data_IF_017893777102
#
_entry.id   IF_017893777102
#
_cell.length_a   1.000
_cell.length_b   1.000
_cell.length_c   1.000
_cell.angle_alpha   90.00
_cell.angle_beta   90.00
_cell.angle_gamma   90.00
#
_symmetry.space_group_name_H-M   'P 1'
#
loop_
_entity.id
_entity.type
_entity.pdbx_description
1 polymer ?
#
# COMPACT_ATOMS: atom_id res chain seq x y z
N UNK A 1 34.20 -1.92 -3.03
CA UNK A 1 34.42 -3.16 -1.97
C UNK A 1 33.14 -3.50 -1.72
N UNK A 2 33.26 -4.72 -2.13
CA UNK A 2 31.94 -5.62 -1.60
C UNK A 2 32.24 -6.07 -0.11
N UNK A 3 31.44 -5.59 1.14
CA UNK A 3 31.37 -6.14 2.07
C UNK A 3 30.65 -7.27 2.17
N UNK A 4 30.87 -8.27 2.22
CA UNK A 4 30.43 -9.54 2.62
C UNK A 4 28.89 -8.91 3.71
N UNK A 5 27.55 -8.86 3.03
CA UNK A 5 26.67 -8.20 4.61
C UNK A 5 26.57 -9.71 5.32
N UNK A 6 26.87 -9.79 6.46
CA UNK A 6 26.77 -11.17 7.14
C UNK A 6 25.25 -11.80 7.31
N UNK A 7 25.21 -13.22 6.86
CA UNK A 7 23.99 -13.59 6.52
C UNK A 7 23.25 -13.24 7.78
N UNK A 8 24.01 -13.48 9.05
CA UNK A 8 22.84 -13.28 10.42
C UNK A 8 21.81 -12.06 10.02
N UNK A 9 22.85 -10.50 9.39
CA UNK A 9 22.17 -9.36 9.52
C UNK A 9 21.23 -9.47 8.51
N UNK A 10 20.97 -10.58 7.20
CA UNK A 10 19.95 -10.62 6.39
C UNK A 10 18.86 -11.36 7.11
N UNK A 11 18.89 -12.30 7.40
CA UNK A 11 18.26 -12.90 8.54
C UNK A 11 17.12 -12.51 9.11
N UNK A 12 18.09 -11.03 9.93
CA UNK A 12 16.76 -10.45 11.05
C UNK A 12 16.22 -9.34 10.51
N UNK A 13 16.41 -8.83 9.46
CA UNK A 13 16.16 -8.26 8.83
C UNK A 13 14.92 -8.55 8.12
N UNK A 14 14.87 -9.41 7.27
CA UNK A 14 13.65 -10.81 6.31
C UNK A 14 12.82 -10.97 7.48
N UNK A 15 13.11 -11.49 8.73
CA UNK A 15 12.21 -11.87 9.77
C UNK A 15 11.34 -10.37 10.06
N UNK A 16 11.82 -9.44 10.51
CA UNK A 16 11.76 -7.92 10.55
C UNK A 16 10.55 -7.91 9.64
N UNK A 17 11.10 -7.96 8.68
CA UNK A 17 10.30 -7.43 7.44
C UNK A 17 8.99 -8.42 6.90
N UNK A 18 8.96 -9.23 7.43
CA UNK A 18 7.59 -10.41 7.63
C UNK A 18 6.57 -10.03 8.55
N UNK A 19 7.25 -9.62 9.76
CA UNK A 19 6.15 -9.03 10.77
C UNK A 19 5.85 -7.46 10.49
N UNK A 20 6.80 -6.68 9.81
CA UNK A 20 6.25 -5.59 8.82
C UNK A 20 4.97 -5.64 7.98
N UNK A 21 4.97 -6.81 7.25
CA UNK A 21 3.78 -7.38 6.11
C UNK A 21 2.67 -7.56 6.86
N UNK A 22 3.16 -8.46 8.45
CA UNK A 22 2.30 -8.79 9.15
C UNK A 22 0.93 -7.80 9.97
N UNK A 23 2.33 -6.64 9.96
CA UNK A 23 1.04 -5.39 10.94
C UNK A 23 0.46 -4.55 9.86
N UNK A 24 1.37 -4.22 8.41
CA UNK A 24 0.58 -3.44 7.28
C UNK A 24 -0.32 -3.86 7.04
N UNK A 25 -0.48 -5.56 7.27
CA UNK A 25 -1.86 -5.83 7.04
C UNK A 25 -2.82 -6.04 7.97
N UNK A 26 -2.52 -6.61 9.12
CA UNK A 26 -3.13 -7.47 10.27
C UNK A 26 -4.13 -5.86 10.77
N UNK A 27 -3.52 -4.79 10.76
CA UNK A 27 -3.66 -3.50 11.74
C UNK A 27 -5.00 -2.62 10.68
N UNK A 28 -4.76 -2.33 9.83
CA UNK A 28 -5.99 -1.97 8.88
C UNK A 28 -6.98 -3.05 8.82
N UNK A 29 -7.12 -4.43 8.57
CA UNK A 29 -8.17 -5.08 8.61
C UNK A 29 -8.82 -5.59 9.66
N UNK A 30 -7.76 -5.59 11.04
CA UNK A 30 -8.20 -5.49 12.26
C UNK A 30 -9.55 -3.87 12.52
N UNK A 31 -8.89 -2.93 12.05
CA UNK A 31 -9.40 -1.73 12.24
C UNK A 31 -11.19 -2.11 11.30
N UNK A 32 -10.74 -2.27 9.74
CA UNK A 32 -12.14 -2.12 9.46
C UNK A 32 -13.13 -3.37 9.95
N UNK A 33 -12.34 -4.89 10.90
CA UNK A 33 -13.30 -5.48 11.48
C UNK A 33 -14.09 -4.94 12.83
N UNK A 34 -13.54 -4.66 13.37
CA UNK A 34 -13.94 -3.57 14.36
C UNK A 34 -14.85 -2.07 13.96
N UNK A 35 -14.60 -1.59 13.00
CA UNK A 35 -15.61 -0.64 12.66
C UNK A 35 -16.70 -1.41 12.04
N UNK A 36 -16.73 -1.94 11.08
CA UNK A 36 -17.67 -2.49 10.30
C UNK A 36 -18.77 -3.85 11.01
N UNK A 37 -17.81 -4.16 12.07
CA UNK A 37 -18.84 -5.40 12.61
C UNK A 37 -18.93 -5.04 13.93
N UNK A 38 -18.14 -4.68 14.89
CA UNK A 38 -18.44 -4.26 16.22
C UNK A 38 -19.12 -2.74 16.48
N UNK A 39 -18.67 -1.88 15.76
CA UNK A 39 -19.46 -0.75 16.35
C UNK A 39 -20.53 -0.69 15.26
N UNK A 40 -20.95 -0.84 14.31
CA UNK A 40 -21.97 -1.03 13.16
C UNK A 40 -23.12 -2.00 13.11
N UNK A 41 -22.15 -3.22 13.13
CA UNK A 41 -23.56 -4.33 13.45
C UNK A 41 -23.41 -5.11 11.75
N UNK A 42 -22.24 -4.85 10.75
CA UNK A 42 -22.82 -5.02 9.77
C UNK A 42 -22.88 -6.23 9.38
N UNK A 43 -23.19 -6.61 8.37
CA UNK A 43 -23.30 -8.57 8.13
C UNK A 43 -22.07 -9.09 7.83
N UNK A 44 -21.95 -10.46 8.21
CA UNK A 44 -20.73 -10.99 7.84
C UNK A 44 -19.75 -10.95 6.58
N UNK A 45 -20.55 -10.89 5.72
CA UNK A 45 -20.67 -11.33 4.33
C UNK A 45 -20.04 -10.03 3.78
N UNK A 46 -20.14 -8.78 4.03
CA UNK A 46 -20.11 -7.39 3.92
C UNK A 46 -18.55 -6.91 4.34
N UNK A 47 -18.48 -7.27 5.60
CA UNK A 47 -17.49 -7.53 6.69
C UNK A 47 -16.02 -8.19 6.17
N UNK A 48 -16.32 -9.45 5.05
CA UNK A 48 -15.11 -10.08 4.95
C UNK A 48 -14.70 -9.79 3.59
N UNK A 49 -15.74 -9.29 2.80
CA UNK A 49 -15.51 -8.28 1.46
C UNK A 49 -14.75 -7.02 1.56
N UNK A 50 -15.18 -6.49 2.65
CA UNK A 50 -14.63 -4.83 2.87
C UNK A 50 -12.76 -5.53 3.75
N UNK A 51 -12.50 -6.93 4.40
CA UNK A 51 -11.16 -7.27 4.87
C UNK A 51 -10.73 -7.39 4.03
N UNK A 52 -11.24 -8.26 2.69
CA UNK A 52 -10.60 -8.98 1.63
C UNK A 52 -9.79 -7.67 1.20
N UNK A 53 -10.78 -7.35 0.41
CA UNK A 53 -10.03 -5.87 -0.19
C UNK A 53 -9.08 -5.04 0.31
N UNK A 54 -9.17 -4.89 1.88
CA UNK A 54 -8.11 -3.69 2.53
C UNK A 54 -7.01 -4.74 2.47
N UNK A 55 -7.17 -5.58 2.86
CA UNK A 55 -5.71 -6.69 2.76
C UNK A 55 -5.13 -7.13 1.55
N UNK A 56 -5.63 -6.64 0.23
CA UNK A 56 -5.08 -6.61 -1.02
C UNK A 56 -4.04 -5.23 -1.17
N UNK A 57 -4.74 -4.20 -0.31
CA UNK A 57 -4.50 -3.05 -0.63
C UNK A 57 -3.17 -2.49 -0.05
N UNK A 58 -3.57 -3.54 1.25
CA UNK A 58 -2.16 -2.99 1.89
C UNK A 58 -1.58 -4.22 2.08
N UNK A 59 -0.85 -4.99 1.00
CA UNK A 59 0.10 -6.24 1.42
C UNK A 59 1.79 -5.56 0.88
N UNK A 60 1.66 -4.34 0.19
CA UNK A 60 2.81 -3.83 0.07
C UNK A 60 3.10 -2.79 1.10
N UNK A 61 2.31 -2.79 1.87
CA UNK A 61 2.43 -1.63 3.48
C UNK A 61 3.72 -1.91 4.12
N UNK A 62 3.81 -3.52 4.44
CA UNK A 62 5.27 -3.82 5.17
C UNK A 62 6.19 -3.34 4.42
N UNK A 63 6.10 -3.67 3.50
CA UNK A 63 7.70 -2.92 2.48
C UNK A 63 8.17 -1.73 2.26
N UNK A 64 6.84 -0.87 2.46
CA UNK A 64 7.31 0.53 2.44
C UNK A 64 7.70 0.74 4.19
N UNK A 65 7.15 0.18 5.16
CA UNK A 65 7.09 0.33 6.54
C UNK A 65 8.99 0.25 7.07
N UNK A 66 9.31 -1.04 6.45
CA UNK A 66 10.57 -1.74 6.43
C UNK A 66 11.48 -0.81 5.86
N UNK A 67 11.42 -0.25 4.92
CA UNK A 67 11.87 0.96 4.52
C UNK A 67 12.87 1.66 5.57
N UNK A 68 11.80 2.27 6.25
CA UNK A 68 12.50 3.22 7.41
C UNK A 68 13.74 2.43 8.41
N UNK A 69 13.98 1.53 8.05
CA UNK A 69 15.33 0.33 8.96
C UNK A 69 16.05 -0.45 8.41
N UNK A 70 15.41 -0.97 7.26
CA UNK A 70 16.12 -1.57 6.55
C UNK A 70 17.63 -1.41 5.61
N UNK A 71 18.65 -2.34 6.23
CA UNK A 71 20.02 -1.59 5.87
C UNK A 71 20.96 -2.10 4.56
N UNK A 72 20.33 -3.69 4.38
CA UNK A 72 20.37 -4.59 3.64
C UNK A 72 20.49 -4.32 2.04
N UNK A 73 21.11 -3.79 1.05
CA UNK A 73 21.09 -3.46 0.04
C UNK A 73 20.18 -4.39 -0.95
N UNK A 74 20.35 -5.54 -0.81
CA UNK A 74 19.43 -6.44 -1.42
C UNK A 74 18.45 -6.35 -0.97
N UNK A 75 17.98 -6.59 0.16
CA UNK A 75 16.66 -6.18 0.66
C UNK A 75 15.87 -5.29 0.15
N UNK A 76 16.93 -4.20 0.72
CA UNK A 76 15.97 -2.94 0.35
C UNK A 76 15.36 -2.73 -0.95
N UNK A 77 16.19 -3.16 -2.46
CA UNK A 77 15.84 -3.71 -3.34
C UNK A 77 14.56 -4.55 -3.59
N UNK A 78 14.61 -5.51 -2.68
CA UNK A 78 13.44 -6.70 -2.87
C UNK A 78 12.13 -5.77 -2.51
N UNK A 79 11.97 -5.04 -1.14
CA UNK A 79 11.53 -4.04 -0.35
C UNK A 79 10.96 -2.84 -1.58
N UNK A 80 11.83 -2.34 -2.14
CA UNK A 80 11.57 -1.36 -3.45
C UNK A 80 10.61 -2.20 -4.74
N UNK A 81 10.77 -3.42 -4.78
CA UNK A 81 10.45 -3.81 -5.98
C UNK A 81 8.74 -4.40 -5.39
N UNK A 82 8.68 -4.85 -4.42
CA UNK A 82 7.15 -5.07 -3.79
C UNK A 82 6.49 -4.03 -3.72
N UNK A 83 6.61 -2.86 -3.67
CA UNK A 83 5.88 -1.13 -3.93
C UNK A 83 5.37 -0.99 -4.92
N UNK A 84 6.05 -1.50 -6.74
CA UNK A 84 5.69 -1.60 -7.56
C UNK A 84 4.47 -2.83 -8.20
N UNK A 85 4.31 -4.12 -7.49
CA UNK A 85 3.22 -4.75 -7.47
C UNK A 85 2.27 -4.56 -7.76
N UNK A 86 1.10 -3.53 -7.21
CA UNK A 86 -0.24 -2.95 -7.42
C UNK A 86 0.02 -2.53 -8.81
N UNK A 87 0.86 -1.91 -9.16
CA UNK A 87 0.99 -1.54 -11.08
C UNK A 87 1.24 -2.47 -11.69
N UNK A 88 2.02 -3.75 -11.33
CA UNK A 88 2.03 -4.45 -12.49
C UNK A 88 0.53 -5.44 -12.37
N UNK A 89 0.09 -5.54 -11.27
CA UNK A 89 -1.21 -6.50 -11.52
C UNK A 89 -2.13 -5.46 -12.07
N UNK A 90 -2.50 -4.60 -12.53
CA UNK A 90 -3.22 -3.44 -12.85
C UNK A 90 -2.67 -3.62 -14.77
N UNK A 91 -1.68 -3.32 -15.00
CA UNK A 91 -0.40 -3.34 -16.43
C UNK A 91 -1.64 -5.16 -16.47
N UNK A 92 -0.99 -6.09 -15.95
CA UNK A 92 -1.31 -7.75 -16.80
C UNK A 92 -2.91 -7.52 -16.69
N UNK A 93 -4.13 -7.27 -15.56
CA UNK A 93 -5.28 -7.34 -15.64
C UNK A 93 -5.46 -5.91 -17.10
N UNK A 94 -5.40 -5.71 -16.88
CA UNK A 94 -5.56 -3.88 -18.51
C UNK A 94 -5.25 -5.55 -19.94
N UNK A 95 -4.14 -5.81 -19.54
CA UNK A 95 -3.73 -6.78 -21.31
C UNK A 95 -4.15 -8.22 -21.66
N UNK A 96 -4.89 -8.51 -20.15
CA UNK A 96 -5.38 -9.84 -20.06
C UNK A 96 -6.98 -9.16 -20.67
N UNK A 97 -7.52 -8.22 -19.87
CA UNK A 97 -8.67 -7.47 -20.95
C UNK A 97 -8.96 -7.14 -22.43
N UNK A 98 -8.02 -6.36 -22.55
CA UNK A 98 -7.53 -6.34 -23.75
C UNK A 98 -7.82 -7.49 -24.60
N UNK A 99 -6.89 -8.29 -24.38
CA UNK A 99 -6.78 -9.85 -25.25
C UNK A 99 -7.65 -11.05 -25.48
N UNK A 100 -9.10 -10.60 -23.96
CA UNK A 100 -10.23 -11.29 -24.00
C UNK A 100 -11.24 -10.60 -25.50
N UNK A 101 -10.74 -9.01 -25.31
CA UNK A 101 -11.79 -8.39 -26.14
C UNK A 101 -13.20 -7.67 -25.64
N UNK A 102 -13.15 -8.47 -24.19
CA UNK A 102 -14.99 -7.93 -23.32
C UNK A 102 -14.09 -6.67 -23.03
N UNK A 103 -15.42 -5.12 -23.05
CA UNK A 103 -14.93 -4.26 -22.12
C UNK A 103 -14.75 -2.92 -22.66
N UNK A 104 -14.61 -1.97 -22.72
CA UNK A 104 -14.73 -0.79 -23.51
C UNK A 104 -12.88 -0.61 -23.70
N UNK A 105 -12.31 0.08 -24.86
CA UNK A 105 -11.14 0.04 -24.97
C UNK A 105 -10.83 0.79 -24.57
N UNK A 106 -11.04 2.28 -24.11
CA UNK A 106 -10.94 3.31 -23.32
C UNK A 106 -10.33 2.66 -22.15
N UNK A 107 -11.56 1.97 -21.44
CA UNK A 107 -11.03 1.53 -19.70
C UNK A 107 -9.88 0.39 -19.61
N UNK A 108 -10.06 0.12 -21.17
CA UNK A 108 -8.39 -1.08 -20.72
C UNK A 108 -7.24 0.00 -21.04
N UNK A 109 -7.00 0.99 -21.98
CA UNK A 109 -6.16 2.15 -22.16
C UNK A 109 -6.20 3.01 -20.94
N UNK A 110 -7.27 3.21 -20.37
CA UNK A 110 -7.05 3.53 -19.24
C UNK A 110 -6.71 3.16 -17.30
N UNK A 111 -6.56 2.05 -17.69
CA UNK A 111 -6.01 0.75 -16.54
C UNK A 111 -4.67 0.80 -16.66
N UNK A 112 -4.25 0.56 -18.13
CA UNK A 112 -2.71 0.49 -18.68
C UNK A 112 -2.23 1.38 -18.42
N UNK A 113 -2.46 2.77 -18.25
CA UNK A 113 -1.91 4.15 -18.22
C UNK A 113 -1.74 4.22 -16.52
N UNK A 114 -2.92 3.77 -15.81
CA UNK A 114 -2.72 4.06 -14.14
C UNK A 114 -1.93 3.14 -13.80
N UNK A 115 -1.78 1.90 -14.51
CA UNK A 115 -1.06 0.25 -14.11
C UNK A 115 0.82 0.74 -14.41
N UNK A 116 0.81 1.72 -15.25
CA UNK A 116 2.11 2.63 -15.65
C UNK A 116 2.40 3.61 -14.86
N UNK A 117 1.38 4.19 -14.58
CA UNK A 117 1.84 5.45 -13.86
C UNK A 117 1.86 5.35 -12.37
N UNK A 118 1.20 4.13 -11.97
CA UNK A 118 1.42 3.46 -10.37
C UNK A 118 3.05 3.06 -10.21
N UNK A 119 3.24 2.60 -11.55
CA UNK A 119 5.07 2.09 -11.55
C UNK A 119 5.99 3.04 -11.48
N UNK A 120 5.83 4.28 -12.41
CA UNK A 120 6.41 5.08 -12.34
C UNK A 120 6.83 5.65 -11.17
N UNK A 121 5.08 6.19 -10.44
CA UNK A 121 4.74 6.97 -8.92
C UNK A 121 5.73 6.33 -8.12
N UNK A 122 5.52 4.75 -7.88
CA UNK A 122 6.50 3.81 -7.02
C UNK A 122 7.84 4.03 -6.78
N UNK A 123 8.13 3.75 -8.20
CA UNK A 123 9.79 3.94 -8.08
C UNK A 123 10.24 5.25 -8.00
N UNK A 124 9.88 6.22 -8.49
CA UNK A 124 9.87 7.59 -7.38
C UNK A 124 10.06 7.60 -6.71
N UNK A 125 8.66 7.45 -5.45
CA UNK A 125 9.14 7.26 -4.40
C UNK A 125 10.03 6.78 -3.56
N UNK A 126 9.90 5.30 -4.00
CA UNK A 126 10.43 4.39 -3.73
C UNK A 126 12.47 4.97 -3.80
N UNK A 127 13.06 5.88 -4.72
CA UNK A 127 13.77 6.20 -4.73
C UNK A 127 14.05 7.51 -3.85
N UNK A 128 12.75 8.18 -3.78
CA UNK A 128 13.31 9.34 -2.54
C UNK A 128 13.31 8.83 -1.35
N UNK A 129 12.85 7.52 -0.84
CA UNK A 129 12.64 6.88 0.29
C UNK A 129 14.30 6.48 0.23
N UNK A 130 14.38 6.16 -0.72
CA UNK A 130 15.94 5.43 -0.97
C UNK A 130 17.11 5.67 -0.30
N UNK A 131 16.72 7.26 -1.03
CA UNK A 131 17.84 8.42 -0.91
C UNK A 131 18.05 8.66 0.86
N UNK A 132 17.51 8.44 1.47
CA UNK A 132 17.63 8.89 3.02
C UNK A 132 18.17 7.47 4.09
N UNK A 133 18.84 7.95 4.61
CA UNK A 133 19.41 7.04 5.62
C UNK A 133 18.75 6.02 6.63
N UNK A 134 18.82 4.78 6.36
CA UNK A 134 17.74 4.04 7.40
C UNK A 134 18.86 4.53 8.84
N UNK A 135 17.62 4.41 9.81
CA UNK A 135 17.53 4.23 11.52
C UNK A 135 17.83 3.10 12.19
N UNK A 136 18.90 2.44 12.40
CA UNK A 136 18.70 1.51 13.35
C UNK A 136 18.68 1.63 15.16
N UNK A 137 18.07 2.62 15.38
CA UNK A 137 17.45 3.54 16.85
C UNK A 137 16.53 2.59 17.62
N UNK A 138 16.10 2.09 18.22
CA UNK A 138 14.85 1.91 19.08
C UNK A 138 13.61 2.85 18.13
N UNK A 139 14.32 3.97 18.22
CA UNK A 139 13.08 5.06 17.51
C UNK A 139 12.33 4.47 16.20
N UNK A 140 13.48 4.18 15.18
CA UNK A 140 13.66 3.67 13.97
C UNK A 140 12.81 2.43 13.74
N UNK A 141 12.75 1.43 14.65
CA UNK A 141 11.75 0.45 14.88
C UNK A 141 10.62 0.84 14.98
N UNK A 142 10.25 1.55 16.37
CA UNK A 142 9.20 1.88 16.90
C UNK A 142 8.21 2.84 15.64
N UNK A 143 8.65 3.68 15.16
CA UNK A 143 8.45 4.34 14.05
C UNK A 143 7.67 3.42 12.66
N UNK A 144 8.62 2.83 12.42
CA UNK A 144 8.56 1.64 11.16
C UNK A 144 7.28 0.83 11.71
N UNK A 145 7.30 0.11 12.84
CA UNK A 145 6.18 -0.98 13.54
C UNK A 145 4.99 -0.32 14.63
N UNK A 146 5.52 0.82 14.47
CA UNK A 146 4.14 1.21 15.38
C UNK A 146 3.47 2.72 14.91
N UNK A 147 4.24 3.47 14.56
CA UNK A 147 3.47 4.77 13.91
C UNK A 147 3.16 4.69 12.66
N UNK A 148 3.78 3.75 11.60
CA UNK A 148 3.43 3.73 10.56
C UNK A 148 2.21 2.97 10.06
N UNK A 149 1.91 1.83 10.80
CA UNK A 149 0.74 1.06 10.47
C UNK A 149 -0.58 2.17 10.81
N UNK A 150 -0.52 2.45 12.06
CA UNK A 150 -1.71 3.44 12.61
C UNK A 150 -1.47 4.88 11.87
N UNK A 151 -0.77 5.35 11.77
CA UNK A 151 -0.88 6.88 10.22
C UNK A 151 -1.17 6.28 8.78
N UNK A 152 -0.82 4.94 8.55
CA UNK A 152 -1.43 4.89 7.23
C UNK A 152 -2.77 4.27 7.48
N UNK A 153 -3.09 3.32 7.98
CA UNK A 153 -4.52 3.45 8.52
C UNK A 153 -5.12 4.38 8.71
N UNK A 154 -4.77 5.45 9.44
CA UNK A 154 -5.73 6.48 9.37
C UNK A 154 -6.03 7.41 8.03
N UNK A 155 -4.73 7.21 6.99
CA UNK A 155 -4.85 8.22 5.86
C UNK A 155 -5.57 7.53 5.06
N UNK A 156 -5.49 6.29 4.94
CA UNK A 156 -6.28 5.24 3.98
C UNK A 156 -7.52 5.30 4.55
N UNK A 157 -8.11 5.01 5.86
CA UNK A 157 -9.57 5.38 6.38
C UNK A 157 -10.14 6.79 5.78
N UNK A 158 -8.85 7.86 5.89
CA UNK A 158 -9.61 9.43 5.16
C UNK A 158 -9.75 9.10 3.82
N UNK A 159 -8.87 8.37 2.54
CA UNK A 159 -9.17 7.92 1.03
C UNK A 159 -10.17 7.29 1.19
N UNK A 160 -10.77 5.96 2.28
CA UNK A 160 -11.92 5.65 1.87
C UNK A 160 -13.10 6.35 2.30
N UNK A 161 -13.28 7.03 3.22
CA UNK A 161 -14.26 8.07 3.23
C UNK A 161 -14.56 8.56 2.54
N UNK A 162 -13.46 9.69 1.89
CA UNK A 162 -13.94 10.31 0.46
C UNK A 162 -14.30 9.92 -0.71
N UNK A 163 -13.58 8.48 -0.79
CA UNK A 163 -14.00 7.65 -1.94
C UNK A 163 -15.82 7.02 -2.08
N UNK A 164 -16.13 7.21 -0.69
CA UNK A 164 -17.28 6.59 -0.54
C UNK A 164 -18.36 8.18 -0.54
N UNK A 165 -17.80 9.47 -0.29
CA UNK A 165 -18.69 10.43 -0.41
C UNK A 165 -18.97 10.77 -1.93
N UNK A 166 -18.17 10.19 -2.94
CA UNK A 166 -17.93 10.99 -4.35
C UNK A 166 -18.59 9.48 -4.91
N UNK A 167 -18.66 8.38 -4.76
CA UNK A 167 -19.39 7.63 -4.86
C UNK A 167 -20.21 7.34 -4.45
N UNK A 168 -21.40 7.23 -5.02
CA UNK A 168 -23.11 7.74 -4.88
C UNK A 168 -23.33 5.72 -4.39
N UNK A 169 -22.89 5.44 -3.07
CA UNK A 169 -23.33 4.33 -2.26
C UNK A 169 -23.10 2.96 -3.41
N UNK A 170 -21.37 3.07 -2.78
CA UNK A 170 -20.81 1.67 -3.38
C UNK A 170 -21.35 0.74 -2.88
N UNK A 171 -22.05 0.46 -1.98
CA UNK A 171 -22.42 -0.94 -1.35
C UNK A 171 -23.92 -1.22 -1.67
N UNK A 172 -24.61 0.01 -2.67
CA UNK A 172 -25.37 -0.63 -3.08
C UNK A 172 -25.60 -0.15 -4.70
N UNK A 173 -24.79 -0.14 -4.99
CA UNK A 173 -24.82 0.55 -6.76
C UNK A 173 -24.79 -0.92 -7.50
N UNK A 174 -25.42 -0.91 -8.53
CA UNK A 174 -25.45 -2.20 -9.74
C UNK A 174 -24.12 -2.14 -10.01
N UNK A 175 -24.30 -3.91 -10.76
CA UNK A 175 -22.81 -3.97 -11.22
C UNK A 175 -22.31 -3.22 -12.33
N UNK A 176 -23.75 -2.57 -12.92
CA UNK A 176 -23.15 -1.70 -14.52
C UNK A 176 -22.20 -0.44 -13.95
N UNK A 177 -22.58 -0.07 -12.84
CA UNK A 177 -22.03 1.11 -12.34
C UNK A 177 -20.51 1.19 -11.96
N UNK A 178 -19.88 -0.21 -12.26
CA UNK A 178 -18.77 -0.42 -12.31
C UNK A 178 -17.69 -0.05 -13.56
N UNK A 179 -18.75 0.69 -14.76
CA UNK A 179 -18.05 0.26 -15.96
C UNK A 179 -18.62 1.66 -16.32
N UNK A 180 -18.86 2.41 -15.32
CA UNK A 180 -19.21 4.55 -15.35
C UNK A 180 -17.67 4.41 -14.95
N UNK A 181 -17.40 5.72 -15.90
CA UNK A 181 -15.90 6.30 -16.41
C UNK A 181 -15.98 7.45 -14.81
N UNK A 182 -16.68 7.91 -14.28
CA UNK A 182 -16.64 8.05 -13.07
C UNK A 182 -15.81 7.20 -12.11
N UNK A 183 -16.55 6.44 -11.72
CA UNK A 183 -16.50 5.63 -10.86
C UNK A 183 -15.59 4.94 -10.60
N UNK A 184 -14.82 4.17 -11.80
CA UNK A 184 -13.28 3.85 -12.63
C UNK A 184 -12.80 5.03 -11.98
N UNK A 185 -12.78 5.79 -12.65
CA UNK A 185 -11.24 6.59 -12.33
C UNK A 185 -11.13 7.25 -10.85
N UNK A 186 -12.56 7.28 -10.37
CA UNK A 186 -12.23 7.75 -8.43
C UNK A 186 -11.91 6.66 -7.80
N UNK A 187 -12.64 5.83 -7.90
CA UNK A 187 -11.89 4.21 -7.41
C UNK A 187 -10.86 3.51 -7.65
N UNK A 188 -10.11 4.09 -9.00
CA UNK A 188 -8.74 3.28 -9.21
C UNK A 188 -7.31 4.38 -8.39
N UNK A 189 -8.22 5.95 -8.47
CA UNK A 189 -7.35 6.82 -7.85
C UNK A 189 -7.07 6.26 -6.23
N UNK A 190 -7.84 6.10 -6.18
CA UNK A 190 -8.46 5.75 -4.37
C UNK A 190 -7.55 4.66 -4.20
N UNK A 191 -7.85 3.42 -4.48
CA UNK A 191 -6.68 2.13 -4.99
C UNK A 191 -5.12 2.94 -4.38
N UNK A 192 -4.48 3.68 -5.93
CA UNK A 192 -3.36 3.97 -5.80
C UNK A 192 -3.04 5.02 -4.96
N UNK A 193 -3.82 5.94 -4.42
CA UNK A 193 -3.73 6.62 -3.30
C UNK A 193 -3.12 5.91 -1.86
N UNK A 194 -3.94 4.75 -1.64
CA UNK A 194 -3.94 3.90 -0.40
C UNK A 194 -3.04 3.17 -0.37
N UNK A 195 -2.78 2.51 -1.90
CA UNK A 195 -1.52 1.18 -1.92
C UNK A 195 -0.02 1.88 -2.60
N UNK A 196 0.06 2.85 -2.44
CA UNK A 196 1.34 3.85 -2.91
C UNK A 196 1.68 5.19 -2.46
N UNK A 197 0.66 6.05 -2.34
CA UNK A 197 0.84 7.44 -1.66
C UNK A 197 1.15 7.45 -0.28
N UNK A 198 -0.35 6.84 0.29
CA UNK A 198 0.25 6.69 1.34
C UNK A 198 1.26 6.34 2.36
N UNK A 199 1.21 4.94 2.17
CA UNK A 199 1.97 4.44 2.54
C UNK A 199 3.69 5.04 2.16
N UNK A 200 3.88 5.70 1.22
CA UNK A 200 5.81 6.46 0.71
C UNK A 200 5.16 7.63 1.84
N UNK A 201 4.04 8.18 2.04
CA UNK A 201 4.36 9.29 2.44
C UNK A 201 4.59 9.31 4.12
N UNK A 202 3.90 8.37 4.74
CA UNK A 202 3.75 7.60 5.62
C UNK A 202 5.81 7.27 5.84
N UNK A 203 6.05 6.50 5.27
CA UNK A 203 7.28 5.99 5.63
C UNK A 203 8.25 7.45 5.62
N UNK A 204 8.18 8.40 4.37
CA UNK A 204 8.85 9.68 5.07
C UNK A 204 8.65 10.38 6.36
N UNK A 205 7.54 10.68 6.71
CA UNK A 205 7.09 11.07 7.88
C UNK A 205 7.54 10.11 8.99
N UNK A 206 7.65 8.65 8.78
CA UNK A 206 8.62 7.84 9.84
C UNK A 206 9.98 8.10 10.15
N UNK A 207 10.56 8.30 8.80
CA UNK A 207 12.00 8.57 9.22
C UNK A 207 12.16 9.53 9.44
N UNK A 208 11.38 10.80 9.38
CA UNK A 208 11.83 12.04 10.00
C UNK A 208 11.69 11.96 11.32
N UNK A 209 10.54 11.34 11.76
CA UNK A 209 10.64 11.23 13.34
C UNK A 209 11.48 10.18 13.79
N UNK A 210 12.52 9.47 12.80
CA UNK A 210 13.35 8.30 13.68
C UNK A 210 14.67 8.97 12.90
N UNK A 211 14.83 10.52 12.94
CA UNK A 211 16.24 11.20 12.21
C UNK A 211 16.74 11.47 13.77
N UNK A 212 17.57 11.14 13.99
CA UNK A 212 18.39 11.64 15.17
C UNK A 212 18.28 13.20 15.29
N UNK A 213 17.69 14.05 16.39
CA UNK A 213 17.86 14.84 16.60
C UNK A 213 19.37 15.75 16.65
N UNK A 214 19.72 16.52 15.66
CA UNK A 214 20.82 16.99 15.80
C UNK A 214 20.84 17.90 16.71
N UNK A 215 21.26 18.04 18.24
CA UNK A 215 21.74 18.93 19.38
C UNK A 215 23.02 19.17 19.47
#
# INVERSE_FOLDING_TARGET
>A
MYQKTPVKGFLKESALWTLSNALGVGVPVAAVYIGLHVLMGSPMTRVSMAMAATALLTLTWGSWSSLVWAKNRMLRASMQMMTVIPGILLLLLAGLGFYIGRGSLLFWIALLANGAGTIAASFMLARTVGATAASDSPTGYLTGFGVFPLVATGAAGGVGYLWYLFVSNPLATDWRSLFSFSFFFVTTLAIVLISTVVPAVTTVICRQLAAPKQR
#
